data_IF_553142805111
#
_entry.id   IF_553142805111
#
_cell.length_a   1.000
_cell.length_b   1.000
_cell.length_c   1.000
_cell.angle_alpha   90.00
_cell.angle_beta   90.00
_cell.angle_gamma   90.00
#
_symmetry.space_group_name_H-M   'P 1'
#
loop_
_entity.id
_entity.type
_entity.pdbx_description
1 polymer ?
#
# COMPACT_ATOMS: atom_id res chain seq x y z
N UNK A 1 10.54 12.70 16.18
CA UNK A 1 9.82 11.68 15.28
C UNK A 1 10.21 10.11 15.61
N UNK A 2 9.92 9.02 15.07
CA UNK A 2 10.42 7.75 15.01
C UNK A 2 10.24 7.23 13.83
N UNK A 3 11.45 6.33 13.79
CA UNK A 3 11.46 5.93 12.65
C UNK A 3 11.55 3.65 12.92
N UNK A 4 10.62 3.31 12.17
CA UNK A 4 10.89 2.04 12.07
C UNK A 4 11.25 1.30 11.09
N UNK A 5 12.07 -0.01 11.29
CA UNK A 5 12.98 -0.22 10.06
C UNK A 5 12.59 -2.11 10.36
N UNK A 6 12.31 -2.88 9.08
CA UNK A 6 12.20 -4.36 8.84
C UNK A 6 13.67 -4.75 8.56
N UNK A 7 14.08 -5.94 9.29
CA UNK A 7 14.96 -6.44 8.70
C UNK A 7 14.66 -8.16 8.15
N UNK A 8 16.15 -8.52 7.54
CA UNK A 8 15.70 -9.28 6.70
C UNK A 8 15.69 -10.60 7.79
N UNK A 9 16.41 -10.81 8.98
CA UNK A 9 16.37 -11.23 10.19
C UNK A 9 15.51 -11.48 10.73
N UNK A 10 14.21 -11.47 11.13
CA UNK A 10 12.88 -11.67 11.38
C UNK A 10 12.62 -10.45 12.61
N UNK A 11 13.21 -9.62 12.63
CA UNK A 11 13.10 -8.38 13.68
C UNK A 11 12.69 -7.13 12.92
N UNK A 12 11.75 -6.28 14.25
CA UNK A 12 11.36 -5.05 14.26
C UNK A 12 12.36 -3.92 14.96
N UNK A 13 12.86 -2.80 14.43
CA UNK A 13 13.82 -2.20 14.87
C UNK A 13 13.11 -0.55 15.08
N UNK A 14 12.30 -0.34 16.09
CA UNK A 14 12.63 1.28 16.54
C UNK A 14 13.59 2.28 16.66
N UNK A 15 13.85 3.53 15.92
CA UNK A 15 14.38 4.73 16.38
C UNK A 15 13.63 6.01 16.43
N UNK A 16 13.80 6.23 18.37
CA UNK A 16 13.52 7.64 17.80
C UNK A 16 14.68 8.97 17.70
N UNK A 17 13.81 9.77 16.87
CA UNK A 17 15.17 11.16 17.04
C UNK A 17 15.14 11.97 18.05
N UNK A 18 16.23 12.19 18.61
CA UNK A 18 16.37 13.12 19.83
C UNK A 18 17.17 14.48 19.23
N UNK A 19 16.59 15.64 19.82
CA UNK A 19 17.61 16.63 19.69
C UNK A 19 18.34 17.45 20.78
N UNK A 20 19.58 16.80 20.78
CA UNK A 20 20.69 17.24 22.19
C UNK A 20 21.65 18.53 21.57
N UNK A 21 21.11 19.80 22.15
CA UNK A 21 21.78 20.88 22.06
C UNK A 21 22.32 21.52 20.51
N UNK A 22 21.78 21.11 19.77
CA UNK A 22 21.65 21.29 18.30
C UNK A 22 22.29 20.26 16.86
N UNK A 23 22.62 18.95 17.71
CA UNK A 23 22.63 17.64 17.31
C UNK A 23 21.96 16.93 17.30
N UNK A 24 21.33 16.38 16.49
CA UNK A 24 19.85 15.01 16.12
C UNK A 24 20.90 13.82 16.63
N UNK A 25 20.30 12.87 17.18
CA UNK A 25 20.63 11.87 17.70
C UNK A 25 19.76 10.63 17.62
N UNK A 26 19.59 9.18 17.27
CA UNK A 26 19.11 8.12 17.55
C UNK A 26 19.01 7.27 18.59
N UNK A 27 18.09 7.71 19.38
CA UNK A 27 17.97 6.52 20.65
C UNK A 27 16.78 5.26 20.18
N UNK A 28 17.25 4.11 20.61
CA UNK A 28 16.79 3.22 20.36
C UNK A 28 15.45 2.84 21.27
N UNK A 29 14.66 2.76 20.39
CA UNK A 29 13.17 2.96 21.16
C UNK A 29 12.71 1.65 21.57
N UNK A 30 12.44 -0.08 20.52
CA UNK A 30 12.05 -1.18 21.26
C UNK A 30 12.99 -1.75 20.07
N UNK A 31 13.26 -3.26 20.54
CA UNK A 31 13.37 -4.52 19.66
C UNK A 31 12.61 -5.70 19.28
N UNK A 32 11.28 -5.56 18.58
CA UNK A 32 10.41 -6.98 18.99
C UNK A 32 10.79 -7.99 17.21
N UNK A 33 10.76 -9.30 17.85
CA UNK A 33 10.89 -10.15 17.61
C UNK A 33 9.15 -10.59 16.58
N UNK A 34 8.82 -10.07 15.72
CA UNK A 34 7.17 -9.91 15.60
C UNK A 34 6.73 -10.87 14.55
N UNK A 35 7.78 -11.79 13.67
CA UNK A 35 7.52 -12.60 12.69
C UNK A 35 8.34 -13.49 12.88
N UNK A 36 8.19 -14.77 12.00
CA UNK A 36 9.14 -15.77 11.82
C UNK A 36 9.63 -16.06 10.81
N UNK A 37 10.19 -14.75 10.14
CA UNK A 37 10.65 -14.83 8.88
C UNK A 37 11.53 -13.22 8.59
N UNK A 38 11.18 -13.30 7.47
CA UNK A 38 11.64 -12.21 7.19
C UNK A 38 10.68 -10.45 6.71
N UNK A 39 10.90 -9.43 7.46
CA UNK A 39 9.91 -8.69 7.32
C UNK A 39 9.77 -7.57 6.01
N UNK A 40 8.92 -7.82 5.06
CA UNK A 40 8.93 -7.15 3.29
C UNK A 40 8.20 -6.09 3.48
N UNK A 41 7.58 -5.88 4.01
CA UNK A 41 6.68 -4.21 4.32
C UNK A 41 5.96 -3.96 5.95
N UNK A 42 6.27 -2.47 5.94
CA UNK A 42 5.82 -2.05 6.97
C UNK A 42 4.76 -0.17 6.49
N UNK A 43 3.75 -0.50 6.96
CA UNK A 43 2.88 0.74 7.10
C UNK A 43 2.66 1.61 9.13
N UNK A 44 2.57 2.79 8.81
CA UNK A 44 2.03 3.46 10.05
C UNK A 44 1.10 4.38 9.61
N UNK A 45 -0.26 4.08 10.46
CA UNK A 45 -1.38 5.36 10.90
C UNK A 45 -0.93 6.26 11.42
N UNK A 46 -1.17 7.50 10.86
CA UNK A 46 -1.33 8.97 11.63
C UNK A 46 -1.63 8.46 13.45
N UNK A 47 -2.92 7.83 13.60
CA UNK A 47 -3.30 7.25 14.90
C UNK A 47 -2.21 6.28 15.59
N UNK A 48 -1.40 6.26 15.01
CA UNK A 48 -0.20 5.39 15.75
C UNK A 48 -0.08 3.88 15.76
N UNK A 49 -0.55 3.24 15.18
CA UNK A 49 -0.53 1.86 14.45
C UNK A 49 0.35 1.32 13.79
N UNK A 50 1.51 0.50 14.05
CA UNK A 50 2.09 -0.30 12.90
C UNK A 50 1.58 -1.41 12.61
N UNK A 51 1.54 -1.40 11.06
CA UNK A 51 0.89 -3.09 10.69
C UNK A 51 2.76 -3.12 9.87
N UNK A 52 3.34 -4.41 10.29
CA UNK A 52 4.35 -5.07 9.98
C UNK A 52 3.93 -6.36 9.12
N UNK A 53 4.22 -6.79 7.58
CA UNK A 53 4.26 -8.06 6.59
C UNK A 53 5.24 -8.60 6.40
N UNK A 54 5.06 -9.99 6.49
CA UNK A 54 6.45 -11.06 6.59
C UNK A 54 6.44 -11.82 5.75
N UNK A 55 7.08 -12.63 5.49
CA UNK A 55 7.11 -13.90 4.68
C UNK A 55 6.19 -15.04 5.58
N UNK A 56 6.01 -15.14 6.93
CA UNK A 56 5.06 -15.69 7.31
C UNK A 56 3.61 -15.72 6.92
N UNK A 57 3.41 -14.98 5.75
CA UNK A 57 2.41 -14.56 5.79
C UNK A 57 0.72 -13.66 6.32
N UNK A 58 1.87 -13.66 7.52
CA UNK A 58 0.90 -12.67 8.32
C UNK A 58 1.16 -11.82 8.43
N UNK A 59 0.30 -10.64 8.83
CA UNK A 59 0.03 -8.94 9.12
C UNK A 59 0.31 -9.21 10.18
N UNK A 60 1.18 -8.79 11.02
CA UNK A 60 1.26 -8.27 12.44
C UNK A 60 0.99 -6.27 13.14
N UNK A 61 0.23 -6.51 13.99
CA UNK A 61 -0.29 -4.83 14.59
C UNK A 61 0.39 -4.92 15.56
N UNK A 62 1.06 -2.99 15.98
CA UNK A 62 1.28 -2.90 16.95
C UNK A 62 1.23 -1.34 17.20
N UNK A 63 0.56 -1.40 18.67
CA UNK A 63 0.35 -0.10 18.99
C UNK A 63 1.77 1.04 19.78
N UNK A 64 2.41 1.92 18.56
CA UNK A 64 3.64 2.77 18.92
C UNK A 64 3.33 3.09 20.73
N UNK A 65 1.93 3.86 20.67
CA UNK A 65 2.06 4.78 21.80
C UNK A 65 2.48 3.98 23.52
N UNK A 66 1.69 2.41 23.16
CA UNK A 66 1.77 2.02 24.66
C UNK A 66 3.04 0.88 24.28
N UNK A 67 3.32 0.29 23.09
CA UNK A 67 4.42 -0.82 22.79
C UNK A 67 3.69 -1.83 23.08
N UNK A 68 2.54 -2.16 22.98
CA UNK A 68 2.14 -3.52 22.71
C UNK A 68 1.38 -4.47 21.70
N UNK A 69 1.65 -5.53 21.19
CA UNK A 69 0.82 -5.69 20.51
C UNK A 69 -0.97 -5.98 20.08
N UNK A 70 -1.13 -5.85 19.22
CA UNK A 70 -2.73 -6.12 19.06
C UNK A 70 -3.47 -6.92 18.02
N UNK A 71 -2.19 -8.14 17.66
CA UNK A 71 -2.50 -9.47 17.16
C UNK A 71 -2.51 -9.03 15.78
N UNK A 72 -2.35 -10.51 15.33
CA UNK A 72 -2.13 -10.86 13.73
C UNK A 72 -3.63 -10.75 12.88
N UNK A 73 -3.07 -10.73 11.52
CA UNK A 73 -4.28 -10.84 11.27
C UNK A 73 -3.58 -12.10 9.82
N UNK A 74 -4.39 -13.16 9.88
CA UNK A 74 -4.33 -14.06 8.96
C UNK A 74 -5.44 -14.11 7.63
N UNK A 75 -5.03 -14.07 6.54
CA UNK A 75 -5.94 -14.26 5.38
C UNK A 75 -4.94 -14.35 4.11
N UNK A 76 -3.97 -13.91 4.05
CA UNK A 76 -3.15 -14.56 2.52
C UNK A 76 -2.52 -15.67 2.76
N UNK A 77 -2.44 -15.93 2.10
CA UNK A 77 -1.78 -17.94 1.79
C UNK A 77 -0.35 -17.18 0.58
N UNK A 78 0.48 -16.62 1.43
CA UNK A 78 1.23 -16.29 0.69
C UNK A 78 1.82 -15.04 1.28
N UNK A 79 3.77 -14.65 1.05
CA UNK A 79 4.39 -13.48 1.50
C UNK A 79 3.41 -12.26 1.39
N UNK A 80 3.70 -11.68 2.18
CA UNK A 80 2.67 -10.30 2.32
C UNK A 80 3.69 -9.09 1.50
N UNK A 81 3.25 -8.64 0.51
CA UNK A 81 4.42 -7.86 -0.29
C UNK A 81 4.16 -6.48 0.22
N UNK A 82 3.11 -6.15 0.14
CA UNK A 82 2.82 -4.28 0.28
C UNK A 82 1.94 -4.36 1.38
N UNK A 83 2.33 -3.11 2.29
CA UNK A 83 0.93 -2.61 3.27
C UNK A 83 0.92 -1.04 2.54
N UNK A 84 -0.03 -0.56 3.15
CA UNK A 84 -0.77 0.70 2.92
C UNK A 84 -1.48 1.23 4.19
N UNK A 85 -1.50 1.79 4.67
CA UNK A 85 -2.99 2.56 5.45
C UNK A 85 -3.18 3.70 4.65
N UNK A 86 -4.86 4.46 4.85
CA UNK A 86 -4.88 5.00 4.22
C UNK A 86 -6.15 6.00 5.19
N UNK A 87 -5.54 7.09 5.42
CA UNK A 87 -5.73 8.25 6.17
C UNK A 87 -6.35 7.26 7.78
N UNK A 88 -6.09 6.52 8.15
CA UNK A 88 -6.29 6.05 9.41
C UNK A 88 -7.46 5.37 9.44
N UNK A 89 -7.86 4.94 8.40
CA UNK A 89 -9.38 4.48 8.15
C UNK A 89 -9.28 2.91 7.77
N UNK A 90 -8.80 2.73 7.02
CA UNK A 90 -8.49 1.44 6.21
C UNK A 90 -7.12 0.81 6.12
N UNK A 91 -6.53 -0.60 6.52
CA UNK A 91 -5.68 -1.02 6.20
C UNK A 91 -5.33 -1.87 4.87
N UNK A 92 -4.59 -1.46 3.42
CA UNK A 92 -4.56 -2.82 2.42
C UNK A 92 -3.47 -3.36 2.79
N UNK A 93 -3.51 -4.68 2.08
CA UNK A 93 -2.23 -5.82 1.99
C UNK A 93 -2.67 -6.82 1.44
N UNK A 94 -1.45 -6.50 0.30
CA UNK A 94 -1.05 -7.14 -0.76
C UNK A 94 -0.12 -8.91 -0.81
N UNK A 95 -0.28 -9.86 -1.29
CA UNK A 95 0.17 -10.81 -1.13
C UNK A 95 0.60 -11.87 -2.28
N UNK A 96 2.00 -12.68 -2.46
CA UNK A 96 2.31 -13.39 -3.62
C UNK A 96 1.12 -14.43 -3.89
N UNK A 97 -0.04 -14.55 -3.11
CA UNK A 97 -1.77 -15.00 -3.58
C UNK A 97 -1.94 -14.58 -4.33
N UNK A 98 -1.90 -13.37 -5.05
CA UNK A 98 -2.65 -13.10 -6.03
C UNK A 98 -3.88 -12.07 -5.41
N UNK A 99 -3.80 -11.94 -3.85
CA UNK A 99 -4.76 -11.66 -3.30
C UNK A 99 -4.69 -10.02 -3.05
N UNK A 100 -5.83 -9.24 -2.42
CA UNK A 100 -5.93 -8.11 -1.59
C UNK A 100 -6.38 -7.64 -0.49
N UNK A 101 -5.73 -7.76 0.50
CA UNK A 101 -7.22 -7.49 1.34
C UNK A 101 -7.45 -6.35 1.57
N UNK A 102 -8.32 -6.30 2.45
CA UNK A 102 -8.96 -4.48 3.05
C UNK A 102 -9.43 -4.71 4.14
N UNK A 103 -9.12 -4.09 5.04
CA UNK A 103 -9.18 -4.39 6.74
C UNK A 103 -9.46 -2.93 7.61
N UNK A 104 -10.78 -3.20 8.42
CA UNK A 104 -11.27 -2.21 8.87
C UNK A 104 -10.25 -1.45 9.84
N UNK A 105 -10.22 -0.27 10.19
CA UNK A 105 -9.23 0.29 11.03
C UNK A 105 -10.13 0.18 12.07
N UNK A 106 -9.35 -0.65 13.47
CA UNK A 106 -9.35 -0.67 15.13
C UNK A 106 -10.64 -2.14 15.02
N UNK A 107 -11.52 -2.63 14.53
CA UNK A 107 -11.62 -3.71 14.86
C UNK A 107 -10.79 -4.68 13.63
N UNK A 108 -10.34 -4.93 12.43
CA UNK A 108 -9.71 -4.96 11.85
C UNK A 108 -9.79 -6.38 11.45
N UNK A 109 -11.25 -6.42 11.05
CA UNK A 109 -12.58 -7.50 9.86
C UNK A 109 -11.77 -6.99 8.85
N UNK A 110 -11.54 -8.17 7.94
CA UNK A 110 -11.56 -8.28 6.67
C UNK A 110 -12.54 -8.05 6.14
N UNK A 111 -12.86 -6.98 5.40
CA UNK A 111 -13.85 -6.33 4.75
C UNK A 111 -14.59 -6.65 3.37
N UNK A 112 -13.17 -7.31 2.63
CA UNK A 112 -13.07 -7.40 1.44
C UNK A 112 -11.98 -8.28 1.27
N UNK A 113 -11.80 -9.15 0.51
CA UNK A 113 -10.58 -9.89 -0.23
C UNK A 113 -10.71 -9.04 -2.03
N UNK A 114 -10.21 -8.35 -2.60
CA UNK A 114 -10.20 -7.98 -3.70
C UNK A 114 -9.09 -9.10 -4.28
N UNK A 115 -9.93 -9.82 -5.54
CA UNK A 115 -9.39 -11.50 -6.44
C UNK A 115 -9.34 -10.43 -7.95
N UNK A 116 -8.25 -11.24 -8.90
CA UNK A 116 -8.04 -10.68 -10.18
C UNK A 116 -6.75 -10.78 -10.44
N UNK A 117 -6.03 -10.31 -9.73
CA UNK A 117 -4.73 -10.79 -9.83
C UNK A 117 -4.52 -12.31 -10.78
N UNK A 118 -3.64 -12.69 -11.82
CA UNK A 118 -2.83 -13.90 -11.40
C UNK A 118 -1.81 -14.69 -11.15
N UNK A 119 -1.29 -14.07 -10.93
CA UNK A 119 -0.13 -13.94 -10.05
C UNK A 119 0.10 -13.20 -9.09
N UNK A 120 1.44 -13.24 -8.07
CA UNK A 120 1.81 -12.37 -6.79
C UNK A 120 1.70 -10.67 -7.65
N UNK A 121 1.03 -10.45 -6.51
CA UNK A 121 0.80 -8.86 -6.34
C UNK A 121 2.35 -8.14 -5.58
N UNK A 122 2.82 -7.19 -6.67
CA UNK A 122 3.79 -6.42 -6.04
C UNK A 122 3.98 -5.55 -5.10
N UNK A 123 2.49 -4.66 -5.63
CA UNK A 123 2.24 -3.34 -4.99
C UNK A 123 0.84 -3.00 -5.13
N UNK A 124 0.70 -2.32 -4.03
CA UNK A 124 -0.53 -1.38 -3.80
C UNK A 124 -0.57 0.20 -3.90
N UNK A 125 -1.32 0.90 -4.35
CA UNK A 125 -0.93 2.54 -3.65
C UNK A 125 -2.51 2.91 -4.23
N UNK A 126 -3.15 3.37 -2.68
CA UNK A 126 -4.64 4.04 -2.94
C UNK A 126 -4.55 5.89 -2.82
N UNK A 127 -5.87 6.20 -4.15
CA UNK A 127 -5.61 7.57 -4.58
C UNK A 127 -5.91 8.31 -3.31
N UNK A 128 -5.24 9.61 -3.51
CA UNK A 128 -5.65 10.36 -1.92
C UNK A 128 -6.76 10.59 -1.62
N UNK A 129 -7.86 10.29 -2.37
CA UNK A 129 -9.76 10.54 -2.48
C UNK A 129 -10.14 9.57 -2.20
N UNK A 130 -9.40 8.34 -1.26
CA UNK A 130 -9.78 6.88 -1.52
C UNK A 130 -10.98 6.06 -2.08
N UNK A 131 -11.26 6.55 -3.27
CA UNK A 131 -11.82 6.34 -3.82
C UNK A 131 -11.55 4.99 -5.12
N UNK A 132 -10.32 5.04 -5.26
CA UNK A 132 -9.42 4.37 -6.40
C UNK A 132 -8.24 3.83 -5.67
N UNK A 133 -7.90 2.39 -6.11
CA UNK A 133 -6.44 2.23 -5.92
C UNK A 133 -5.93 1.53 -7.02
N UNK A 134 -5.06 1.32 -7.14
CA UNK A 134 -4.04 0.54 -8.16
C UNK A 134 -2.99 -0.65 -7.52
N UNK A 135 -3.13 -1.33 -8.29
CA UNK A 135 -2.22 -2.44 -8.13
C UNK A 135 -1.34 -3.08 -9.33
N UNK A 136 0.03 -3.45 -9.22
CA UNK A 136 0.56 -4.13 -9.89
C UNK A 136 1.23 -5.24 -9.61
N UNK A 137 1.79 -6.45 -10.67
CA UNK A 137 2.17 -7.89 -10.07
C UNK A 137 3.12 -8.01 -11.12
N UNK A 138 3.32 -9.49 -10.94
CA UNK A 138 3.72 -10.32 -11.65
C UNK A 138 3.32 -10.95 -13.17
N UNK A 139 1.65 -10.70 -12.95
CA UNK A 139 1.18 -10.92 -13.97
C UNK A 139 1.05 -9.95 -14.99
N UNK A 140 2.10 -8.81 -15.28
CA UNK A 140 2.25 -7.58 -16.33
C UNK A 140 1.09 -6.90 -16.22
N UNK A 141 0.16 -6.62 -15.26
CA UNK A 141 -0.73 -6.22 -15.15
C UNK A 141 -0.80 -5.00 -14.58
N UNK A 142 -1.70 -3.71 -14.44
CA UNK A 142 -1.50 -2.27 -13.75
C UNK A 142 -3.30 -2.59 -13.42
N UNK A 143 -3.80 -2.84 -12.79
CA UNK A 143 -5.39 -2.81 -12.04
C UNK A 143 -5.80 -1.79 -11.55
N UNK A 144 -7.04 -1.21 -11.86
CA UNK A 144 -7.50 -0.42 -10.97
C UNK A 144 -8.79 -0.87 -10.57
N UNK A 145 -8.91 -0.38 -8.98
CA UNK A 145 -9.45 -0.78 -8.10
C UNK A 145 -10.89 0.39 -7.94
N UNK A 146 -12.21 0.43 -8.14
CA UNK A 146 -13.46 1.18 -7.74
C UNK A 146 -13.43 0.13 -5.76
N UNK A 147 -13.06 1.35 -5.28
CA UNK A 147 -13.15 0.86 -3.82
C UNK A 147 -14.56 0.98 -3.19
N UNK A 148 -15.11 2.03 -3.73
CA UNK A 148 -16.86 2.29 -3.25
C UNK A 148 -17.48 0.73 -3.83
N UNK A 149 -17.30 0.17 -4.60
CA UNK A 149 -17.87 -0.77 -5.00
C UNK A 149 -17.05 -1.90 -4.81
N UNK A 150 -16.05 -1.58 -4.73
CA UNK A 150 -15.02 -3.00 -4.44
C UNK A 150 -14.75 -3.86 -5.81
N UNK A 151 -14.96 -3.88 -6.66
CA UNK A 151 -14.81 -3.89 -7.64
C UNK A 151 -13.39 -3.49 -8.90
N UNK A 152 -12.49 -4.48 -9.39
CA UNK A 152 -12.08 -4.10 -10.71
C UNK A 152 -12.52 -3.17 -11.75
N UNK A 153 -12.21 -1.71 -11.52
CA UNK A 153 -12.93 -0.84 -12.75
C UNK A 153 -12.10 -1.42 -14.09
N UNK A 154 -10.98 -1.00 -14.08
CA UNK A 154 -10.08 -1.27 -15.38
C UNK A 154 -8.79 -2.06 -15.40
N UNK A 155 -7.95 -3.27 -16.35
CA UNK A 155 -7.11 -3.62 -16.18
C UNK A 155 -6.32 -3.70 -17.96
N UNK A 156 -4.99 -2.65 -17.39
CA UNK A 156 -4.04 -2.49 -18.40
C UNK A 156 -3.04 -3.39 -18.20
N UNK A 157 -2.83 -3.85 -19.85
CA UNK A 157 -1.65 -4.74 -19.85
C UNK A 157 -0.34 -4.24 -20.32
N UNK A 158 0.75 -4.37 -19.11
CA UNK A 158 2.14 -3.05 -19.23
C UNK A 158 3.09 -3.76 -19.65
N UNK A 159 2.95 -5.25 -20.23
CA UNK A 159 3.45 -5.67 -20.74
C UNK A 159 5.34 -6.50 -20.28
N UNK A 160 5.51 -5.67 -19.12
CA UNK A 160 6.69 -5.99 -18.20
C UNK A 160 6.43 -6.06 -16.57
N UNK A 161 6.98 -6.33 -16.17
CA UNK A 161 6.71 -6.66 -14.62
C UNK A 161 6.92 -4.81 -13.93
N UNK A 162 5.96 -4.48 -13.41
CA UNK A 162 6.14 -3.64 -12.58
C UNK A 162 6.33 -4.13 -10.63
N UNK A 163 7.52 -3.13 -10.13
CA UNK A 163 7.65 -3.58 -9.16
C UNK A 163 6.88 -2.75 -7.84
N UNK A 164 6.68 -1.34 -8.85
CA UNK A 164 6.49 -0.52 -7.58
C UNK A 164 5.06 0.35 -8.36
N UNK A 165 4.03 0.85 -7.59
CA UNK A 165 3.15 2.26 -8.05
C UNK A 165 2.78 2.47 -7.24
N UNK A 166 3.01 4.31 -7.51
CA UNK A 166 3.06 5.54 -6.54
C UNK A 166 1.86 6.28 -7.02
N UNK A 167 1.13 6.95 -6.02
CA UNK A 167 0.35 8.33 -6.22
C UNK A 167 0.95 9.54 -6.26
N UNK A 168 0.78 10.21 -6.81
CA UNK A 168 1.00 12.00 -6.33
C UNK A 168 0.00 12.39 -5.04
N UNK A 169 0.40 13.23 -4.45
CA UNK A 169 -0.28 13.67 -3.48
C UNK A 169 -0.99 14.49 -3.50
N UNK A 170 -1.63 14.84 -5.13
CA UNK A 170 -2.90 15.54 -5.28
C UNK A 170 -3.69 14.33 -5.89
N UNK A 171 -2.76 12.86 -6.43
CA UNK A 171 -4.00 12.09 -7.43
C UNK A 171 -4.23 12.56 -8.61
N UNK A 172 -3.45 13.78 -9.40
CA UNK A 172 -3.29 13.81 -10.79
C UNK A 172 -2.38 12.94 -11.01
N UNK A 173 -1.54 12.43 -10.89
CA UNK A 173 -0.09 11.45 -11.60
C UNK A 173 0.10 10.62 -10.40
N UNK A 174 0.68 9.15 -11.35
CA UNK A 174 0.82 8.24 -10.56
C UNK A 174 2.39 7.76 -11.38
N UNK A 175 3.37 7.03 -10.98
CA UNK A 175 4.38 6.31 -11.38
C UNK A 175 4.36 5.08 -11.47
N UNK A 176 4.89 4.17 -12.17
CA UNK A 176 4.69 2.92 -12.47
C UNK A 176 6.25 2.43 -12.44
N UNK A 177 6.74 1.57 -11.80
CA UNK A 177 8.17 1.37 -11.23
C UNK A 177 8.21 0.18 -12.33
N UNK A 178 9.54 -0.16 -13.37
CA UNK A 178 9.37 -1.66 -13.86
C UNK A 178 11.13 -1.57 -12.86
N UNK A 179 12.06 -2.26 -13.31
CA UNK A 179 13.48 -2.79 -13.14
C UNK A 179 14.39 -1.67 -13.29
N UNK A 180 13.78 -1.11 -14.19
CA UNK A 180 15.12 -0.18 -15.05
C UNK A 180 14.62 1.04 -15.58
N UNK A 181 13.37 1.01 -15.80
CA UNK A 181 12.40 2.32 -16.27
C UNK A 181 11.13 2.78 -15.24
N UNK A 182 10.94 3.95 -14.79
CA UNK A 182 9.61 4.76 -14.42
C UNK A 182 9.10 5.08 -15.42
N UNK A 183 7.66 4.82 -15.90
CA UNK A 183 6.48 5.78 -16.40
C UNK A 183 5.75 6.13 -15.62
N UNK A 184 5.42 7.79 -15.92
CA UNK A 184 4.85 8.64 -14.82
C UNK A 184 3.86 9.00 -15.88
N UNK A 185 2.53 8.71 -15.55
CA UNK A 185 1.26 8.59 -16.15
C UNK A 185 0.45 9.85 -15.45
N UNK A 186 -0.45 10.49 -16.58
CA UNK A 186 -2.06 11.06 -16.07
C UNK A 186 -2.87 10.12 -15.65
N UNK A 187 -3.37 11.06 -14.61
CA UNK A 187 -4.71 10.42 -14.21
C UNK A 187 -6.13 10.72 -15.03
N UNK A 188 -6.40 11.81 -15.84
CA UNK A 188 -7.18 12.20 -16.99
C UNK A 188 -7.02 11.09 -18.00
N UNK A 189 -6.29 11.64 -19.05
CA UNK A 189 -6.14 10.85 -20.20
C UNK A 189 -5.25 9.12 -20.25
N UNK A 190 -5.08 9.02 -18.97
CA UNK A 190 -4.20 7.99 -18.84
C UNK A 190 -2.81 7.72 -19.87
N UNK A 191 -2.62 8.71 -20.11
CA UNK A 191 -0.89 8.76 -21.34
C UNK A 191 0.06 8.93 -20.13
N UNK A 192 1.13 8.98 -20.86
CA UNK A 192 2.47 8.65 -20.20
C UNK A 192 3.39 9.91 -20.42
N UNK A 193 3.45 11.17 -19.05
CA UNK A 193 3.90 12.26 -19.55
C UNK A 193 5.02 12.00 -19.72
N UNK A 194 5.72 10.82 -18.72
CA UNK A 194 7.29 11.14 -19.26
C UNK A 194 7.73 9.57 -19.19
N UNK A 195 9.14 9.31 -18.99
CA UNK A 195 9.55 7.84 -19.19
C UNK A 195 11.16 7.79 -18.56
N UNK A 196 11.29 7.83 -17.57
CA UNK A 196 12.72 8.16 -17.33
C UNK A 196 13.32 6.31 -17.05
N UNK A 197 14.42 6.13 -17.99
CA UNK A 197 15.59 4.77 -18.22
C UNK A 197 16.67 5.40 -16.80
N UNK A 198 16.91 4.10 -16.47
CA UNK A 198 17.40 4.07 -15.39
C UNK A 198 19.04 2.43 -15.64
N UNK A 199 19.88 3.12 -15.39
CA UNK A 199 21.18 1.43 -15.63
C UNK A 199 21.00 0.99 -14.55
N UNK A 200 20.79 1.05 -13.32
CA UNK A 200 20.43 0.19 -12.26
C UNK A 200 18.98 0.12 -12.03
N UNK A 201 18.55 -0.94 -11.30
CA UNK A 201 17.28 -1.55 -10.32
C UNK A 201 17.12 -0.01 -9.65
N UNK A 202 15.74 0.15 -9.69
CA UNK A 202 14.79 0.88 -8.79
C UNK A 202 14.20 0.17 -7.71
N UNK A 203 14.51 0.19 -6.47
CA UNK A 203 13.88 -0.41 -5.29
C UNK A 203 12.58 0.50 -4.76
N UNK A 204 13.01 1.78 -4.90
CA UNK A 204 11.73 2.68 -4.28
C UNK A 204 11.93 4.19 -4.62
N UNK A 205 10.40 4.51 -4.78
CA UNK A 205 10.01 6.12 -5.20
C UNK A 205 8.69 6.95 -4.69
N UNK A 206 9.48 7.54 -4.51
CA UNK A 206 8.66 8.87 -3.04
C UNK A 206 8.29 10.13 -4.04
N UNK A 207 7.55 10.82 -4.10
CA UNK A 207 6.92 12.06 -4.10
C UNK A 207 7.52 13.01 -3.66
N UNK A 208 8.22 14.07 -3.64
CA UNK A 208 8.07 15.00 -2.62
C UNK A 208 7.06 15.95 -2.76
N UNK A 209 6.91 16.93 -4.30
CA UNK A 209 5.77 17.38 -4.49
C UNK A 209 5.06 17.04 -5.65
N UNK A 210 3.95 17.82 -6.49
CA UNK A 210 3.20 17.49 -7.58
C UNK A 210 3.99 17.26 -8.97
N UNK A 211 5.20 17.52 -8.58
CA UNK A 211 5.95 17.60 -9.85
C UNK A 211 7.43 16.89 -10.29
N UNK A 212 8.18 16.92 -8.24
CA UNK A 212 9.34 16.50 -8.36
C UNK A 212 9.44 14.73 -7.58
N UNK A 213 9.63 14.12 -8.03
CA UNK A 213 9.87 12.63 -7.86
C UNK A 213 11.35 12.09 -6.85
N UNK A 214 11.68 11.41 -6.41
CA UNK A 214 12.93 10.71 -5.76
C UNK A 214 12.76 9.44 -6.11
N UNK A 215 13.68 8.86 -6.41
CA UNK A 215 13.58 7.71 -6.72
C UNK A 215 15.13 6.59 -6.49
N UNK A 216 15.26 5.74 -5.80
CA UNK A 216 16.38 5.90 -5.26
C UNK A 216 16.67 3.89 -5.38
N UNK A 217 17.66 3.61 -5.62
CA UNK A 217 18.17 2.10 -6.17
C UNK A 217 19.27 0.97 -5.62
N UNK A 218 19.59 0.59 -6.84
CA UNK A 218 21.16 -0.70 -6.65
C UNK A 218 22.09 0.42 -7.33
N UNK A 219 23.04 0.53 -6.00
CA UNK A 219 23.94 1.81 -6.30
C UNK A 219 24.50 2.77 -5.88
N UNK A 220 23.49 2.65 -4.84
CA UNK A 220 23.78 3.75 -3.71
C UNK A 220 23.01 5.42 -3.81
N UNK A 221 22.74 5.58 -5.19
CA UNK A 221 22.65 6.84 -5.90
C UNK A 221 20.84 7.50 -5.68
N UNK A 222 20.73 8.72 -5.30
CA UNK A 222 19.37 8.83 -5.41
C UNK A 222 19.27 10.00 -6.58
N UNK A 223 18.37 9.82 -7.26
CA UNK A 223 17.89 10.72 -7.99
C UNK A 223 17.01 11.65 -8.09
N UNK A 224 16.70 13.14 -7.69
CA UNK A 224 15.37 13.78 -7.85
C UNK A 224 14.96 14.75 -9.11
N UNK A 225 13.89 14.25 -9.68
CA UNK A 225 14.04 14.19 -10.93
C UNK A 225 12.21 15.09 -11.36
N UNK A 226 12.50 16.16 -12.10
CA UNK A 226 10.96 17.29 -12.36
C UNK A 226 10.17 16.47 -13.82
N UNK A 227 9.28 16.07 -13.31
CA UNK A 227 8.40 15.66 -14.29
C UNK A 227 7.88 16.49 -15.27
N UNK A 228 8.07 17.86 -15.08
CA UNK A 228 7.20 19.14 -16.41
C UNK A 228 9.02 18.88 -17.24
N UNK A 229 9.99 19.40 -16.70
CA UNK A 229 10.77 19.94 -16.88
C UNK A 229 11.74 18.51 -17.75
N UNK A 230 11.12 17.16 -17.14
CA UNK A 230 11.76 15.93 -17.71
C UNK A 230 13.49 15.42 -17.31
N UNK A 231 14.12 16.33 -16.62
CA UNK A 231 15.12 16.39 -16.16
C UNK A 231 15.08 15.97 -15.05
N UNK A 232 16.53 15.52 -14.83
CA UNK A 232 17.10 14.94 -13.07
C UNK A 232 17.75 16.51 -12.82
N UNK A 233 17.10 16.94 -11.44
CA UNK A 233 17.52 18.13 -10.77
C UNK A 233 19.02 17.97 -9.93
N UNK A 234 19.11 16.76 -9.10
CA UNK A 234 20.34 16.40 -8.57
C UNK A 234 20.17 14.67 -8.38
N UNK A 235 21.57 14.74 -8.33
CA UNK A 235 21.55 13.19 -7.72
C UNK A 235 22.63 13.56 -6.50
N UNK A 236 22.41 12.39 -5.53
CA UNK A 236 22.91 12.33 -4.25
C UNK A 236 23.14 11.13 -3.75
N UNK A 237 24.30 11.19 -3.79
CA UNK A 237 25.37 9.94 -3.45
C UNK A 237 25.21 9.52 -2.04
N UNK A 238 24.59 8.59 -1.42
CA UNK A 238 24.10 7.95 0.07
C UNK A 238 25.40 7.25 0.59
N UNK A 239 26.73 7.23 -0.11
CA UNK A 239 27.50 6.12 -0.07
C UNK A 239 26.79 4.58 0.94
N UNK A 240 26.38 4.49 -0.07
CA UNK A 240 25.46 2.87 0.45
C UNK A 240 25.49 2.07 -0.61
N UNK A 241 25.23 0.93 -0.77
CA UNK A 241 25.28 -0.18 -1.66
C UNK A 241 23.88 -0.17 -2.64
N UNK A 242 23.09 -0.54 -1.69
CA UNK A 242 21.16 -0.64 -2.40
C UNK A 242 20.13 0.28 -1.17
N UNK A 243 20.20 1.31 -1.69
CA UNK A 243 18.86 2.04 -0.99
C UNK A 243 17.18 0.59 -0.83
N UNK A 244 17.01 0.54 -0.23
CA UNK A 244 15.84 -0.40 -0.44
C UNK A 244 14.43 -0.04 0.23
N UNK A 245 14.39 1.26 0.79
CA UNK A 245 13.21 1.78 1.02
C UNK A 245 13.47 3.28 1.64
N UNK A 246 12.56 4.13 1.24
CA UNK A 246 12.57 5.53 1.43
C UNK A 246 11.05 6.15 1.88
N UNK A 247 11.86 6.89 2.54
CA UNK A 247 10.23 8.09 3.21
C UNK A 247 10.72 9.34 3.57
N UNK A 248 9.62 10.53 2.57
CA UNK A 248 9.48 11.91 2.85
C UNK A 248 8.75 12.32 3.92
N UNK A 249 9.30 13.40 4.57
CA UNK A 249 8.50 13.83 5.54
C UNK A 249 8.32 15.53 5.95
N UNK A 250 7.99 16.49 5.92
CA UNK A 250 7.75 17.86 6.26
C UNK A 250 8.82 18.17 7.31
N UNK A 251 10.14 18.67 7.41
CA UNK A 251 11.21 18.85 8.45
C UNK A 251 10.29 19.03 9.31
N UNK A 252 10.62 19.23 10.97
CA UNK A 252 10.26 19.59 12.32
C UNK A 252 10.62 21.04 12.15
N UNK A 253 9.67 21.60 12.59
CA UNK A 253 9.92 23.51 12.60
C UNK A 253 10.26 23.60 14.08
N UNK A 254 11.76 24.26 14.33
CA UNK A 254 11.95 24.45 15.81
C UNK A 254 10.96 25.49 16.40
N UNK A 255 10.69 25.48 17.67
CA UNK A 255 10.27 26.82 18.32
C UNK A 255 10.52 27.99 17.99
N UNK A 256 9.82 29.09 17.54
CA UNK A 256 10.24 30.11 16.82
C UNK A 256 10.08 30.54 15.36
N UNK A 257 10.44 29.63 14.86
CA UNK A 257 10.63 29.20 13.48
C UNK A 257 9.35 29.25 12.63
N UNK A 258 9.39 29.94 11.53
CA UNK A 258 7.89 29.74 10.38
C UNK A 258 8.11 28.07 9.41
N UNK A 259 7.09 27.72 9.30
CA UNK A 259 6.81 26.68 9.15
C UNK A 259 7.41 26.63 7.19
N UNK A 260 8.42 26.01 6.85
CA UNK A 260 9.08 26.63 5.22
C UNK A 260 8.58 24.94 5.03
N UNK A 261 7.08 25.25 4.25
CA UNK A 261 6.37 24.10 3.25
C UNK A 261 7.51 23.16 2.24
N UNK A 262 8.40 24.49 2.20
CA UNK A 262 9.82 23.35 0.66
C UNK A 262 10.71 22.06 1.46
N UNK A 263 10.43 22.67 2.81
CA UNK A 263 11.97 21.83 3.70
C UNK A 263 11.20 20.35 4.21
N UNK A 264 12.03 19.44 3.55
CA UNK A 264 11.27 18.11 3.49
C UNK A 264 12.88 17.09 4.88
N UNK A 265 12.62 16.02 4.94
CA UNK A 265 13.38 15.32 5.55
C UNK A 265 13.03 13.64 4.69
N UNK A 266 14.24 13.70 3.76
CA UNK A 266 14.03 12.47 3.14
C UNK A 266 14.63 11.20 3.92
N UNK A 267 14.51 10.44 4.84
CA UNK A 267 14.81 8.59 4.92
C UNK A 267 15.08 8.51 4.22
N UNK A 268 16.12 7.26 4.30
CA UNK A 268 17.33 6.40 3.60
C UNK A 268 17.21 5.05 4.48
N UNK A 269 16.91 3.94 3.66
CA UNK A 269 17.19 2.76 4.86
C UNK A 269 17.87 1.68 3.70
N UNK A 270 19.32 1.71 3.70
CA UNK A 270 20.13 0.66 2.79
C UNK A 270 20.24 -0.92 3.20
N UNK A 271 20.30 -1.80 2.85
CA UNK A 271 20.41 -3.04 3.06
C UNK A 271 21.67 -3.55 3.44
N UNK A 272 22.13 -2.62 3.69
CA UNK A 272 23.49 -2.60 4.71
C UNK A 272 23.76 -2.15 5.80
N UNK A 273 22.53 -2.16 6.05
CA UNK A 273 22.30 -1.81 7.60
C UNK A 273 21.99 -0.44 8.16
N UNK A 274 22.67 0.47 7.19
CA UNK A 274 22.27 2.27 7.61
C UNK A 274 21.34 2.63 7.08
N UNK A 275 20.95 3.70 8.19
CA UNK A 275 19.59 4.62 8.22
C UNK A 275 19.98 6.22 7.85
N UNK A 276 19.95 6.76 7.43
CA UNK A 276 20.21 8.09 7.16
C UNK A 276 19.23 8.88 6.61
N UNK A 277 19.33 10.56 7.06
CA UNK A 277 18.36 11.26 6.98
C UNK A 277 19.14 12.40 6.28
N UNK A 278 18.50 12.96 5.39
CA UNK A 278 18.90 14.02 4.59
C UNK A 278 17.67 14.99 4.61
N UNK A 279 18.05 16.46 5.01
CA UNK A 279 16.70 17.47 5.05
C UNK A 279 17.46 17.62 3.12
N UNK A 280 16.13 18.35 2.59
CA UNK A 280 15.89 18.48 1.27
C UNK A 280 15.05 19.92 1.18
N UNK A 281 15.95 20.86 0.89
CA UNK A 281 15.31 22.37 0.06
C UNK A 281 14.78 21.98 -1.09
N UNK A 282 13.80 22.28 -1.10
CA UNK A 282 13.21 22.93 -2.75
C UNK A 282 13.21 24.05 -3.13
N UNK A 283 14.07 24.71 -3.39
CA UNK A 283 14.19 25.92 -5.40
C UNK A 283 13.30 25.29 -5.90
N UNK A 284 12.75 26.77 -7.00
CA UNK A 284 11.86 26.19 -8.00
C UNK A 284 12.38 24.94 -8.92
N UNK A 285 14.13 25.43 -9.69
CA UNK A 285 14.47 24.78 -10.40
C UNK A 285 15.72 23.90 -9.26
N UNK A 286 15.63 23.96 -8.25
CA UNK A 286 16.99 23.31 -7.81
C UNK A 286 16.79 22.92 -6.46
N UNK A 287 17.55 21.86 -5.97
CA UNK A 287 17.00 21.02 -4.82
C UNK A 287 18.47 20.75 -4.13
N UNK A 288 18.33 21.39 -3.08
CA UNK A 288 19.67 21.03 -2.45
C UNK A 288 19.41 20.29 -1.21
N UNK A 289 20.42 19.37 -0.65
CA UNK A 289 20.61 17.74 0.19
C UNK A 289 21.99 18.16 0.95
N UNK A 290 21.58 18.13 2.42
CA UNK A 290 22.65 17.68 3.51
C UNK A 290 22.10 16.67 4.65
N UNK A 291 23.44 16.01 4.61
CA UNK A 291 22.88 14.98 5.69
C UNK A 291 22.91 15.75 6.87
N UNK A 292 21.35 15.16 7.47
CA UNK A 292 21.55 15.35 9.17
C UNK A 292 22.14 14.18 10.50
N UNK A 293 21.99 13.27 9.86
CA UNK A 293 22.58 12.14 10.88
C UNK A 293 22.40 11.08 9.79
N UNK A 294 23.48 9.73 10.19
CA UNK A 294 23.74 8.51 10.00
C UNK A 294 23.62 7.20 10.98
N UNK A 295 22.80 6.56 11.36
CA UNK A 295 23.20 5.27 12.18
C UNK A 295 23.08 3.87 11.49
N UNK A 296 24.15 3.29 11.91
CA UNK A 296 24.25 1.25 11.28
C UNK A 296 23.76 0.73 12.18
N UNK A 297 22.63 0.04 11.93
CA UNK A 297 22.05 -1.27 12.73
C UNK A 297 22.34 -2.49 12.88
N UNK A 298 23.91 -2.73 11.45
CA UNK A 298 23.82 -4.04 11.38
C UNK A 298 23.05 -5.17 10.52
N UNK A 299 22.07 -4.62 11.16
CA UNK A 299 21.45 -5.97 10.33
C UNK A 299 20.82 -5.52 8.75
N UNK A 300 20.55 -6.67 8.47
CA UNK A 300 19.81 -6.14 6.50
C UNK A 300 18.70 -5.58 6.98
N UNK A 301 18.24 -4.32 6.35
CA UNK A 301 16.63 -3.93 6.51
C UNK A 301 16.38 -4.03 5.09
N UNK A 302 15.31 -4.15 4.77
CA UNK A 302 14.36 -4.64 4.17
C UNK A 302 13.00 -3.83 3.71
N UNK A 303 12.41 -3.09 4.13
CA UNK A 303 11.36 -2.18 4.51
C UNK A 303 11.43 -0.94 5.55
N UNK A 304 11.35 -0.08 5.82
CA UNK A 304 11.10 1.13 6.40
C UNK A 304 9.52 1.72 6.39
N UNK A 305 9.13 2.30 7.75
CA UNK A 305 8.44 3.40 8.09
C UNK A 305 8.44 4.34 9.06
N UNK A 306 8.16 5.70 8.72
CA UNK A 306 8.58 7.32 10.08
C UNK A 306 6.84 7.27 10.36
N UNK A 307 7.50 7.30 11.83
CA UNK A 307 6.27 7.74 12.75
C UNK A 307 6.21 9.38 12.99
N UNK A 308 4.90 9.77 13.17
CA UNK A 308 4.57 11.28 13.12
C UNK A 308 3.92 11.42 13.96
N UNK A 309 4.29 11.12 15.79
CA UNK A 309 3.50 11.70 16.79
C UNK A 309 3.79 12.78 17.28
N UNK A 310 2.84 13.84 17.41
CA UNK A 310 3.01 15.08 18.46
C UNK A 310 2.77 14.32 19.88
N UNK A 311 3.36 13.83 20.69
CA UNK A 311 2.87 13.46 22.45
C UNK A 311 2.41 14.83 23.08
N UNK A 312 1.20 14.99 23.28
CA UNK A 312 0.99 15.40 23.74
C UNK A 312 1.72 15.75 25.25
N UNK A 313 1.90 16.98 25.36
CA UNK A 313 2.40 17.52 26.56
C UNK A 313 2.19 16.51 27.79
N UNK A 314 2.71 15.86 28.74
CA UNK A 314 2.32 16.12 29.66
C UNK A 314 1.65 16.90 31.11
N UNK A 315 0.44 17.07 30.58
CA UNK A 315 0.16 17.68 31.79
C UNK A 315 0.93 17.67 33.43
N UNK A 316 1.53 18.63 34.28
CA UNK A 316 2.53 18.06 35.10
C UNK A 316 2.28 17.27 36.28
N UNK A 317 2.92 16.59 36.63
CA UNK A 317 3.50 15.66 37.75
C UNK A 317 2.98 17.28 39.08
N UNK A 318 1.42 16.71 39.78
CA UNK A 318 1.73 17.51 41.03
C UNK A 318 2.05 16.90 41.92
N UNK A 319 3.37 16.57 42.21
CA UNK A 319 3.81 16.24 43.77
C UNK A 319 3.43 16.43 44.80
N UNK A 320 2.21 15.91 46.03
CA UNK A 320 2.31 16.32 47.13
C UNK A 320 1.86 15.28 47.76
N UNK A 321 3.03 15.03 48.82
CA UNK A 321 3.60 13.87 50.00
C UNK A 321 2.16 14.36 51.35
N UNK A 322 2.38 13.29 51.73
CA UNK A 322 1.86 13.40 53.38
C UNK A 322 0.73 13.69 53.86
N UNK A 323 -0.43 13.01 54.50
CA UNK A 323 -0.14 12.11 55.58
C UNK A 323 -1.50 11.43 55.99
N UNK A 324 -0.82 10.28 56.72
CA UNK A 324 -2.29 9.57 56.98
C UNK A 324 -2.91 10.06 58.23
N UNK A 325 -4.03 9.81 58.39
CA UNK A 325 -4.81 9.48 59.57
C UNK A 325 -6.16 8.71 59.46
N UNK A 326 -6.30 7.26 60.38
CA UNK A 326 -7.22 6.86 60.85
C UNK A 326 -8.46 6.27 60.46
N UNK A 327 -8.75 5.02 60.06
CA UNK A 327 -10.13 4.15 61.40
C UNK A 327 -10.85 4.90 61.47
N UNK A 328 -12.70 4.71 60.89
CA UNK A 328 -13.47 3.17 61.85
C UNK A 328 -14.34 3.02 60.95
N UNK A 329 -14.66 1.89 61.43
CA UNK A 329 -15.96 0.61 61.15
C UNK A 329 -17.32 1.04 61.45
N UNK A 330 -18.33 0.28 61.37
CA UNK A 330 -19.75 -0.02 61.98
C UNK A 330 -20.82 1.14 61.69
N UNK A 331 -21.50 0.86 60.81
CA UNK A 331 -23.21 0.13 61.11
C UNK A 331 -24.03 1.22 62.12
N UNK A 332 -25.66 0.76 61.34
CA UNK A 332 -26.82 0.98 61.96
C UNK A 332 -27.20 2.47 61.43
N UNK A 333 -28.60 2.48 60.28
CA UNK A 333 -29.82 1.73 60.30
C UNK A 333 -31.16 2.61 61.10
N UNK A 334 -32.19 3.17 60.40
CA UNK A 334 -33.34 3.18 60.34
C UNK A 334 -34.04 3.29 59.24
N UNK A 335 -34.91 3.18 58.21
CA UNK A 335 -36.33 2.83 58.42
C UNK A 335 -36.99 3.99 58.17
N UNK A 336 -38.43 4.22 57.54
CA UNK A 336 -39.28 2.69 56.69
C UNK A 336 -39.97 3.59 55.88
N UNK A 337 -40.15 3.44 54.37
CA UNK A 337 -41.79 2.37 54.55
C UNK A 337 -42.06 1.88 53.52
N UNK A 338 -43.10 0.95 53.82
CA UNK A 338 -43.60 -0.39 53.13
C UNK A 338 -45.07 0.00 52.08
N UNK A 339 -45.31 -0.33 50.93
CA UNK A 339 -45.90 -1.64 50.99
C UNK A 339 -45.82 -2.62 49.40
N UNK A 340 -45.36 -3.80 49.42
CA UNK A 340 -46.17 -4.78 49.11
C UNK A 340 -47.42 -4.98 48.52
N UNK A 341 -47.38 -5.93 47.94
CA UNK A 341 -47.69 -7.50 47.51
C UNK A 341 -47.49 -8.00 45.85
N UNK A 342 -47.31 -9.16 46.26
CA UNK A 342 -46.93 -10.38 46.97
C UNK A 342 -46.34 -11.49 45.66
N UNK A 343 -45.73 -12.61 46.16
CA UNK A 343 -45.43 -13.90 46.05
C UNK A 343 -45.66 -14.52 44.85
N UNK A 344 -44.57 -15.30 44.01
CA UNK A 344 -43.81 -16.09 44.56
C UNK A 344 -43.04 -17.72 44.01
N UNK A 345 -41.76 -17.60 43.80
CA UNK A 345 -41.41 -18.71 43.82
C UNK A 345 -41.41 -19.70 43.15
N UNK A 346 -40.69 -20.37 42.21
CA UNK A 346 -38.87 -21.10 42.46
C UNK A 346 -38.62 -21.74 41.42
N UNK A 347 -36.50 -21.80 42.15
CA UNK A 347 -35.71 -22.31 41.28
C UNK A 347 -36.35 -23.82 40.79
N UNK A 348 -35.73 -23.75 39.62
CA UNK A 348 -35.18 -25.22 39.89
C UNK A 348 -34.25 -25.34 38.24
N UNK A 349 -32.85 -25.60 38.55
CA UNK A 349 -31.12 -26.38 37.41
C UNK A 349 -31.81 -27.68 37.32
N UNK A 350 -32.32 -28.18 36.33
CA UNK A 350 -31.65 -29.38 35.43
C UNK A 350 -31.42 -29.67 33.88
N UNK A 351 -30.13 -30.69 34.07
CA UNK A 351 -29.44 -31.22 32.70
C UNK A 351 -30.39 -32.19 31.74
N UNK A 352 -29.82 -32.52 30.66
CA UNK A 352 -29.63 -33.26 30.08
C UNK A 352 -30.33 -33.61 28.68
N UNK A 353 -29.48 -32.99 27.56
CA UNK A 353 -29.41 -34.00 26.07
C UNK A 353 -31.01 -34.25 25.38
N UNK A 354 -30.31 -33.86 24.54
CA UNK A 354 -30.70 -34.29 23.01
C UNK A 354 -32.03 -34.94 22.75
N UNK A 355 -32.43 -34.61 21.71
CA UNK A 355 -32.79 -35.73 20.38
C UNK A 355 -32.79 -34.62 19.26
N UNK A 356 -32.64 -35.46 18.06
CA UNK A 356 -32.47 -35.12 16.62
C UNK A 356 -33.74 -34.28 15.93
N UNK A 357 -34.20 -33.79 15.12
CA UNK A 357 -34.79 -33.59 13.73
C UNK A 357 -36.02 -32.55 13.04
N UNK A 358 -36.01 -32.33 11.98
CA UNK A 358 -37.18 -31.69 11.74
C UNK A 358 -37.37 -30.43 10.88
N UNK A 359 -36.54 -30.18 10.18
CA UNK A 359 -37.30 -29.72 9.07
C UNK A 359 -37.35 -28.01 8.55
N UNK A 360 -37.11 -27.22 7.65
CA UNK A 360 -37.45 -26.19 7.19
C UNK A 360 -38.64 -25.43 7.29
N UNK A 361 -38.75 -24.27 7.95
CA UNK A 361 -39.10 -23.01 7.60
C UNK A 361 -39.06 -21.87 6.70
N UNK A 362 -39.49 -21.19 5.88
CA UNK A 362 -38.36 -19.74 5.89
C UNK A 362 -39.73 -18.91 6.65
N UNK A 363 -39.22 -17.59 7.30
CA UNK A 363 -39.48 -16.73 7.59
C UNK A 363 -39.74 -15.44 6.31
N UNK A 364 -40.73 -15.38 5.91
CA UNK A 364 -40.54 -14.06 5.12
C UNK A 364 -41.09 -12.41 5.86
N UNK A 365 -40.70 -11.44 6.18
CA UNK A 365 -40.48 -10.15 6.55
C UNK A 365 -41.62 -9.13 5.35
N UNK A 366 -42.79 -9.18 5.54
CA UNK A 366 -43.62 -8.40 5.24
C UNK A 366 -43.56 -7.18 6.19
N UNK A 367 -43.70 -5.99 5.63
CA UNK A 367 -43.84 -4.48 6.53
C UNK A 367 -44.99 -4.46 6.22
N UNK A 368 -45.55 -4.01 7.33
CA UNK A 368 -47.01 -3.10 6.68
C UNK A 368 -46.84 -1.98 7.27
N UNK A 369 -46.88 -1.05 6.07
CA UNK A 369 -47.23 0.43 5.73
C UNK A 369 -48.40 0.60 7.32
N UNK A 370 -48.18 2.08 8.05
CA UNK A 370 -49.32 2.08 8.87
C UNK A 370 -48.57 3.69 8.47
N UNK A 371 -49.89 4.98 7.87
CA UNK A 371 -49.57 5.98 7.73
C UNK A 371 -50.21 7.05 9.06
N UNK A 372 -49.19 8.05 9.24
CA UNK A 372 -50.45 9.31 9.86
C UNK A 372 -49.63 10.50 9.05
N UNK A 373 -50.19 11.32 9.17
CA UNK A 373 -50.10 12.76 8.35
C UNK A 373 -50.04 14.05 9.29
N UNK A 374 -49.77 14.79 9.20
CA UNK A 374 -50.17 16.58 9.12
C UNK A 374 -48.43 16.99 10.17
N UNK A 375 -48.19 17.94 9.95
CA UNK A 375 -48.37 19.06 8.80
C UNK A 375 -47.10 20.52 8.75
N UNK A 376 -47.57 21.09 7.76
CA UNK A 376 -46.79 22.40 7.15
C UNK A 376 -45.46 23.16 7.57
N UNK A 377 -44.62 23.28 6.63
CA UNK A 377 -43.70 23.95 7.45
C UNK A 377 -42.82 23.96 5.79
N UNK A 378 -43.21 25.45 4.56
CA UNK A 378 -42.69 25.29 3.27
C UNK A 378 -41.65 26.74 3.30
N UNK A 379 -40.35 26.21 2.78
CA UNK A 379 -39.68 27.03 2.01
C UNK A 379 -38.16 26.52 1.50
N UNK A 380 -38.40 26.24 0.14
CA UNK A 380 -36.96 26.72 -0.61
C UNK A 380 -35.06 26.36 -0.42
N UNK A 381 -34.44 25.65 -1.27
CA UNK A 381 -34.50 25.54 -2.34
C UNK A 381 -33.39 24.18 -2.94
N UNK A 382 -33.31 23.21 -3.64
CA UNK A 382 -32.94 22.76 -4.69
C UNK A 382 -32.83 22.60 -5.70
N UNK A 383 -31.60 22.49 -6.40
CA UNK A 383 -32.06 22.42 -8.50
C UNK A 383 -31.68 21.00 -8.69
N UNK A 384 -32.61 20.59 -9.62
CA UNK A 384 -31.96 19.19 -9.67
C UNK A 384 -32.71 19.25 -11.75
N UNK A 385 -31.30 19.23 -12.17
CA UNK A 385 -31.83 19.40 -14.00
C UNK A 385 -31.96 18.05 -14.48
N UNK A 386 -33.63 17.77 -14.70
CA UNK A 386 -33.29 16.51 -15.85
C UNK A 386 -32.84 16.61 -17.23
N UNK A 387 -32.78 15.55 -17.93
CA UNK A 387 -32.55 15.75 -19.31
C UNK A 387 -33.07 14.90 -19.77
N UNK A 388 -34.18 15.49 -21.12
CA UNK A 388 -34.57 14.63 -21.71
C UNK A 388 -34.00 13.82 -22.60
N UNK A 389 -34.62 12.91 -23.08
CA UNK A 389 -34.05 12.34 -24.21
C UNK A 389 -35.31 12.40 -25.35
N UNK A 390 -35.35 12.72 -26.34
CA UNK A 390 -35.91 12.91 -28.02
C UNK A 390 -35.69 11.97 -29.14
N UNK A 391 -35.69 10.82 -29.43
CA UNK A 391 -35.26 10.47 -30.41
C UNK A 391 -36.29 10.68 -31.79
N UNK A 392 -35.80 11.70 -33.05
CA UNK A 392 -36.40 11.72 -33.88
C UNK A 392 -35.59 11.29 -35.53
N UNK A 393 -36.34 10.87 -36.82
CA UNK A 393 -35.42 10.25 -37.52
C UNK A 393 -35.96 10.94 -39.06
N UNK A 394 -35.03 10.76 -39.69
CA UNK A 394 -35.55 11.07 -41.39
C UNK A 394 -35.38 12.03 -42.04
N UNK A 395 -34.32 12.14 -43.14
CA UNK A 395 -34.61 12.41 -44.57
C UNK A 395 -33.89 13.41 -45.29
N UNK A 396 -33.43 13.44 -46.40
CA UNK A 396 -33.40 14.25 -47.56
C UNK A 396 -32.51 15.41 -47.93
N UNK A 397 -31.60 15.27 -48.33
CA UNK A 397 -31.11 15.25 -50.07
C UNK A 397 -31.06 16.84 -50.49
N UNK A 398 -29.11 17.17 -50.45
CA UNK A 398 -28.92 18.20 -51.21
C UNK A 398 -27.83 17.69 -52.20
N UNK A 399 -27.82 18.08 -53.31
CA UNK A 399 -26.40 17.66 -54.35
C UNK A 399 -25.84 18.94 -54.64
N UNK A 400 -24.86 19.33 -54.16
CA UNK A 400 -23.62 19.85 -55.33
C UNK A 400 -22.32 19.23 -55.41
N UNK A 401 -21.57 19.10 -56.96
CA UNK A 401 -21.12 18.63 -57.81
C UNK A 401 -19.47 18.69 -57.41
N UNK A 402 -19.16 17.69 -57.15
CA UNK A 402 -17.42 17.26 -58.16
C UNK A 402 -15.84 17.75 -58.05
N UNK A 403 -15.27 16.55 -58.24
CA UNK A 403 -14.25 16.11 -59.28
C UNK A 403 -14.13 14.89 -59.55
N UNK A 404 -13.62 14.73 -60.35
CA UNK A 404 -13.20 13.15 -60.79
C UNK A 404 -11.73 13.22 -60.57
N UNK A 405 -11.31 11.58 -60.66
CA UNK A 405 -10.20 11.00 -60.95
C UNK A 405 -10.49 9.59 -61.20
N UNK A 406 -9.62 8.96 -62.00
CA UNK A 406 -10.12 7.09 -62.51
C UNK A 406 -8.33 6.51 -62.15
N UNK A 407 -8.79 5.76 -61.83
CA UNK A 407 -8.11 4.43 -62.71
C UNK A 407 -8.47 3.13 -62.05
N UNK A 408 -9.90 2.47 -61.96
CA UNK A 408 -9.31 1.26 -62.57
C UNK A 408 -8.74 0.19 -62.18
N UNK A 409 -9.35 -1.31 -61.52
CA UNK A 409 -10.03 -2.43 -61.87
C UNK A 409 -8.94 -3.23 -62.91
N UNK A 410 -8.99 -4.26 -62.73
CA UNK A 410 -9.67 -5.42 -62.06
C UNK A 410 -9.06 -6.70 -61.24
N UNK A 411 -9.21 -7.07 -59.90
CA UNK A 411 -10.39 -8.17 -59.86
C UNK A 411 -10.07 -9.84 -60.97
N UNK A 412 -10.09 -10.60 -59.97
CA UNK A 412 -10.84 -11.69 -60.61
C UNK A 412 -10.66 -12.69 -58.76
N UNK A 413 -11.19 -13.55 -58.59
CA UNK A 413 -10.91 -14.73 -58.07
C UNK A 413 -11.35 -16.09 -58.51
N UNK A 414 -10.32 -17.11 -57.59
CA UNK A 414 -11.46 -18.44 -57.34
C UNK A 414 -10.24 -19.25 -56.52
N UNK A 415 -11.04 -19.52 -55.81
CA UNK A 415 -10.44 -21.46 -55.05
C UNK A 415 -10.38 -22.81 -55.50
N UNK A 416 -10.77 -23.66 -54.71
CA UNK A 416 -9.22 -24.48 -54.52
C UNK A 416 -9.83 -26.40 -55.04
N UNK A 417 -8.91 -26.34 -55.01
CA UNK A 417 -8.86 -27.76 -55.02
C UNK A 417 -7.52 -28.94 -54.62
N UNK A 418 -7.84 -30.22 -54.09
CA UNK A 418 -7.67 -31.67 -53.45
C UNK A 418 -6.29 -31.71 -53.73
N UNK A 419 -5.84 -33.05 -52.17
CA UNK A 419 -5.25 -33.86 -51.95
C UNK A 419 -4.77 -34.92 -53.00
N UNK A 420 -3.75 -35.29 -52.90
CA UNK A 420 -3.21 -36.92 -53.00
C UNK A 420 -1.69 -36.94 -52.97
N UNK A 421 -1.45 -38.40 -52.94
CA UNK A 421 -0.50 -38.92 -52.06
C UNK A 421 0.75 -38.81 -53.10
N UNK A 422 2.08 -39.02 -52.14
CA UNK A 422 2.91 -40.79 -52.60
C UNK A 422 4.29 -40.90 -51.58
N UNK A 423 4.60 -42.13 -51.45
CA UNK A 423 5.36 -42.66 -50.40
C UNK A 423 6.81 -42.88 -51.44
N UNK A 424 7.84 -42.62 -50.48
CA UNK A 424 9.52 -43.48 -50.03
C UNK A 424 10.40 -43.95 -51.32
N UNK A 425 11.48 -43.24 -50.80
CA UNK A 425 12.37 -44.39 -50.94
C UNK A 425 13.51 -43.16 -50.62
N UNK A 426 14.88 -43.54 -50.15
CA UNK A 426 15.55 -45.24 -49.52
C UNK A 426 17.26 -44.57 -49.10
N UNK A 427 17.25 -44.79 -47.80
CA UNK A 427 19.25 -45.27 -47.56
C UNK A 427 20.20 -43.94 -47.88
N UNK A 428 21.20 -43.96 -47.85
CA UNK A 428 22.30 -44.80 -47.39
C UNK A 428 22.93 -43.71 -45.76
N UNK A 429 23.30 -44.43 -44.64
CA UNK A 429 24.21 -44.95 -44.08
C UNK A 429 25.85 -44.46 -44.30
N UNK A 430 26.22 -43.80 -43.10
CA UNK A 430 27.77 -43.98 -43.06
C UNK A 430 27.81 -43.01 -41.34
N UNK A 431 27.98 -43.66 -40.28
CA UNK A 431 29.80 -44.36 -39.69
C UNK A 431 30.69 -43.00 -40.03
N UNK A 432 31.06 -42.85 -38.64
CA UNK A 432 31.64 -43.41 -37.88
C UNK A 432 32.84 -42.37 -36.48
N UNK A 433 32.62 -42.69 -35.01
CA UNK A 433 33.34 -42.34 -34.17
C UNK A 433 33.98 -41.10 -33.91
N UNK A 434 33.99 -40.69 -32.77
CA UNK A 434 33.90 -41.26 -31.33
C UNK A 434 35.71 -40.25 -30.48
N UNK A 435 35.64 -41.03 -29.13
CA UNK A 435 36.20 -40.48 -27.91
C UNK A 435 36.41 -39.03 -27.89
N UNK A 436 36.24 -39.09 -26.25
CA UNK A 436 35.84 -39.69 -24.62
C UNK A 436 36.92 -38.53 -24.15
N UNK A 437 36.53 -38.44 -22.40
CA UNK A 437 37.12 -37.57 -21.44
C UNK A 437 38.40 -36.53 -21.65
N UNK A 438 38.95 -35.60 -20.60
CA UNK A 438 38.24 -35.34 -18.91
C UNK A 438 38.88 -33.66 -18.76
N UNK A 439 38.64 -33.09 -17.56
CA UNK A 439 38.35 -34.02 -16.09
C UNK A 439 37.37 -32.62 -15.71
N UNK A 440 37.49 -32.42 -13.88
CA UNK A 440 37.87 -31.57 -13.45
C UNK A 440 38.74 -30.60 -12.63
N UNK A 441 39.31 -29.62 -12.29
CA UNK A 441 40.04 -29.31 -11.32
C UNK A 441 39.45 -29.09 -9.78
N UNK A 442 40.54 -29.83 -8.72
CA UNK A 442 39.67 -29.85 -7.36
C UNK A 442 40.43 -28.76 -6.89
N UNK A 443 40.50 -27.95 -5.82
CA UNK A 443 40.91 -27.27 -5.02
C UNK A 443 42.34 -28.08 -4.19
N UNK A 444 43.28 -26.72 -4.35
CA UNK A 444 44.63 -26.88 -3.26
C UNK A 444 44.77 -25.70 -2.03
N UNK A 445 44.56 -25.94 -1.11
CA UNK A 445 45.29 -25.38 0.06
C UNK A 445 46.53 -24.79 0.04
N UNK A 446 47.07 -23.72 0.49
CA UNK A 446 48.19 -24.00 0.94
C UNK A 446 48.39 -22.86 1.95
N UNK A 447 48.88 -23.40 3.11
CA UNK A 447 49.24 -22.24 4.72
C UNK A 447 51.04 -22.43 4.32
N UNK A 448 51.34 -21.15 4.09
CA UNK A 448 52.30 -20.41 4.94
C UNK A 448 52.77 -18.93 4.85
#
# INVERSE_FOLDING_TARGET
MEVIVGTYDEVLLGYKIITDAEEYQFDQSFTDHTHTGCIKTLSVSKKGILASGGTDETVRLINLKKRTELGSLVQHSGTVTCLKFHHGSHLFSTSEDGTIAIWKYFTWECLKTLRGHTSTVNCISIHPSGKLALSVGRDKTLRTWNLITGRSAYTTNIKQEASLVVWSLNGNHYAVVFSTKIDIYNTQTAEVISSVKTTQRVNDLAFISTTVIVYGGEGGQLYFYNIINKMTLHSLDTQTNRVRAMSIVPAPVKEGEESNENNHWLFTASSDGHIKIFQVQMAEDKVDTSLVISHNTTFRLTCMAVSLFKSKPKEGTKTDCQADEKLIDTSQEMAADKKLIDTSQEKSQKTVANRKSGNSKKVSWKRKAETDSQDSGVNVSCETVEVNIEDESEDENTKVKGKKLKHSKKVKDKGPEKLKQLQGKRSEKSKRKGIILESQPKRKKIKT
#
